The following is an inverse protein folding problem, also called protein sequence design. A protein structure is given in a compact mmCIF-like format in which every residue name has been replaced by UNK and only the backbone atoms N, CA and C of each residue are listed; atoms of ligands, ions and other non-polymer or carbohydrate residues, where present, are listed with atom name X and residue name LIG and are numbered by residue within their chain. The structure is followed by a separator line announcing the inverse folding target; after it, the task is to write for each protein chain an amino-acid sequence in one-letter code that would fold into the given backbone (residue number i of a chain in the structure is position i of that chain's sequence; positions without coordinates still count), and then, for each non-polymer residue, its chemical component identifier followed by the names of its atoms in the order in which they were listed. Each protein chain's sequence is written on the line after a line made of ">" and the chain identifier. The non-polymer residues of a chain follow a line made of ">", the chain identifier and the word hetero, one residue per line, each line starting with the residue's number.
data_IF_738009761135
#
_entry.id   IF_738009761135
#
_cell.length_a   1.000
_cell.length_b   1.000
_cell.length_c   1.000
_cell.angle_alpha   90.00
_cell.angle_beta   90.00
_cell.angle_gamma   90.00
#
_symmetry.space_group_name_H-M   'P 1'
#
loop_
_entity.id
_entity.type
_entity.pdbx_description
1 polymer ?
#
# COMPACT_ATOMS: atom_id res chain seq x y z
N UNK A 1 6.99 3.85 -8.88
CA UNK A 1 5.60 3.82 -9.00
C UNK A 1 6.09 4.22 -10.70
N UNK A 2 6.87 5.87 -11.29
CA UNK A 2 6.77 5.73 -12.12
C UNK A 2 7.39 4.65 -13.38
N UNK A 3 8.67 4.04 -12.78
CA UNK A 3 9.11 2.56 -13.48
C UNK A 3 8.31 2.00 -14.17
N UNK A 4 7.35 1.44 -13.09
CA UNK A 4 5.59 0.49 -13.91
C UNK A 4 5.57 1.23 -14.94
N UNK A 5 5.56 2.54 -15.29
CA UNK A 5 4.59 2.88 -16.26
C UNK A 5 5.72 3.36 -17.36
N UNK A 6 7.14 3.37 -16.64
CA UNK A 6 7.75 3.51 -18.01
C UNK A 6 8.04 2.31 -18.79
N UNK A 7 7.60 0.88 -18.11
CA UNK A 7 8.06 -0.03 -18.40
C UNK A 7 6.79 -0.68 -19.80
N UNK A 8 5.90 -0.05 -19.63
CA UNK A 8 4.67 -0.70 -20.62
C UNK A 8 5.49 0.13 -21.92
N UNK A 9 5.09 -0.41 -22.95
CA UNK A 9 5.43 -0.46 -24.38
C UNK A 9 4.95 0.58 -25.26
N UNK A 10 5.34 1.30 -25.45
CA UNK A 10 4.46 2.88 -26.40
C UNK A 10 3.22 2.10 -27.51
N UNK A 11 4.03 1.43 -28.21
CA UNK A 11 3.43 0.32 -29.25
C UNK A 11 2.18 0.25 -28.69
N UNK A 12 2.24 -0.58 -27.98
CA UNK A 12 1.10 -1.11 -27.14
C UNK A 12 -0.09 0.35 -26.69
N UNK A 13 0.47 1.28 -26.59
CA UNK A 13 -0.82 2.67 -26.45
C UNK A 13 -1.39 3.03 -28.05
N UNK A 14 -0.47 3.19 -28.84
CA UNK A 14 -0.35 3.54 -29.91
C UNK A 14 -1.40 2.58 -30.09
N UNK A 15 -1.11 1.19 -30.58
CA UNK A 15 -2.02 0.11 -31.38
C UNK A 15 -3.39 -0.14 -30.80
N UNK A 16 -3.20 0.16 -29.89
CA UNK A 16 -4.92 0.81 -28.97
C UNK A 16 -5.90 1.63 -29.72
N UNK A 17 -5.03 2.53 -30.01
CA UNK A 17 -5.74 4.27 -30.64
C UNK A 17 -5.70 4.14 -32.23
N UNK A 18 -5.32 3.14 -32.80
CA UNK A 18 -5.28 2.96 -34.24
C UNK A 18 -6.68 1.91 -34.18
N UNK A 19 -6.70 1.02 -33.02
CA UNK A 19 -8.24 0.34 -33.08
C UNK A 19 -9.23 0.87 -32.65
N UNK A 20 -9.86 2.53 -32.41
CA UNK A 20 -10.42 3.41 -32.08
C UNK A 20 -10.77 3.37 -30.38
N UNK A 21 -9.68 3.04 -29.94
CA UNK A 21 -9.56 2.91 -28.36
C UNK A 21 -9.12 4.78 -28.07
N UNK A 22 -10.17 5.21 -27.11
CA UNK A 22 -10.59 6.36 -26.11
C UNK A 22 -8.96 6.46 -25.78
N UNK A 23 -8.14 7.48 -25.17
CA UNK A 23 -7.07 7.20 -24.10
C UNK A 23 -7.57 6.43 -22.60
N UNK A 24 -8.66 6.80 -22.20
CA UNK A 24 -8.91 6.22 -21.12
C UNK A 24 -9.69 4.96 -21.35
N UNK A 25 -10.06 4.33 -22.32
CA UNK A 25 -10.24 3.20 -22.44
C UNK A 25 -8.60 2.56 -22.09
N UNK A 26 -8.09 2.71 -23.48
CA UNK A 26 -6.18 2.18 -23.05
C UNK A 26 -5.91 2.51 -22.11
N UNK A 27 -5.45 3.13 -20.84
CA UNK A 27 -5.36 3.30 -19.94
C UNK A 27 -6.51 2.39 -18.77
N UNK A 28 -7.68 2.29 -18.76
CA UNK A 28 -8.08 1.21 -17.71
C UNK A 28 -8.27 0.41 -18.57
N UNK A 29 -8.18 -0.41 -19.32
CA UNK A 29 -8.31 -1.72 -19.96
C UNK A 29 -7.19 -2.22 -20.15
N UNK A 30 -5.80 -1.84 -20.68
CA UNK A 30 -4.61 -2.05 -21.39
C UNK A 30 -3.30 -1.42 -20.07
N UNK A 31 -3.15 -0.15 -19.80
CA UNK A 31 -2.43 0.22 -19.31
C UNK A 31 -2.31 -0.13 -17.53
N UNK A 32 -3.35 -0.06 -16.85
CA UNK A 32 -3.73 -0.56 -15.14
C UNK A 32 -3.38 -2.00 -15.15
N UNK A 33 -3.95 -3.32 -15.89
CA UNK A 33 -4.06 -4.69 -16.14
C UNK A 33 -2.32 -4.90 -15.99
N UNK A 34 -2.06 -4.21 -16.80
CA UNK A 34 0.07 -4.13 -16.63
C UNK A 34 0.66 -3.75 -15.41
N UNK A 35 -0.09 -2.80 -15.03
CA UNK A 35 1.05 -2.00 -13.93
C UNK A 35 0.67 -2.51 -12.87
N UNK A 36 -0.77 -3.19 -12.45
CA UNK A 36 -1.52 -3.71 -11.23
C UNK A 36 -0.30 -4.35 -9.91
N UNK A 37 0.87 -4.93 -10.44
CA UNK A 37 1.92 -5.95 -9.30
C UNK A 37 2.68 -4.43 -9.09
N UNK A 38 3.03 -3.64 -9.86
CA UNK A 38 3.73 -2.15 -9.19
C UNK A 38 2.66 -1.79 -8.56
N UNK A 39 1.61 -1.22 -9.28
CA UNK A 39 0.81 -0.57 -8.00
C UNK A 39 0.17 -0.98 -6.61
N UNK A 40 -0.16 -2.31 -6.58
CA UNK A 40 0.08 -3.19 -5.51
C UNK A 40 1.06 -3.01 -4.58
N UNK A 41 2.44 -3.08 -5.04
CA UNK A 41 3.78 -3.13 -4.42
C UNK A 41 3.70 -1.83 -3.61
N UNK A 42 2.84 -0.74 -4.49
CA UNK A 42 3.52 0.63 -3.85
C UNK A 42 2.21 0.48 -2.92
N UNK A 43 1.16 0.17 -2.71
CA UNK A 43 0.58 0.51 -2.77
C UNK A 43 0.70 -0.29 -0.95
N UNK A 44 1.19 -1.50 -0.50
CA UNK A 44 1.84 -2.06 0.22
C UNK A 44 2.99 -1.09 1.19
N UNK A 45 3.86 -0.69 0.30
CA UNK A 45 4.84 0.33 0.80
C UNK A 45 4.37 1.52 1.67
N UNK A 46 3.01 2.34 0.91
CA UNK A 46 2.68 3.06 1.20
C UNK A 46 1.77 2.76 2.43
N UNK A 47 1.04 2.08 2.59
CA UNK A 47 0.03 1.76 3.61
C UNK A 47 1.38 1.23 5.03
N UNK A 48 2.24 0.42 4.62
CA UNK A 48 3.35 -0.02 5.98
C UNK A 48 3.63 1.50 6.65
N UNK A 49 4.51 2.31 5.76
CA UNK A 49 4.73 4.10 5.80
C UNK A 49 3.99 4.66 6.75
N UNK A 50 2.60 4.37 6.35
CA UNK A 50 1.42 5.41 6.59
C UNK A 50 0.41 4.48 8.29
N UNK A 51 0.82 3.14 8.33
CA UNK A 51 0.20 2.67 9.38
C UNK A 51 0.96 2.48 10.80
N UNK A 52 2.41 2.72 9.90
CA UNK A 52 3.19 2.42 11.60
C UNK A 52 4.09 4.02 11.97
N UNK A 53 3.28 4.84 11.43
CA UNK A 53 3.73 6.10 11.68
C UNK A 53 2.91 7.13 12.91
N UNK A 54 4.41 7.16 13.31
CA UNK A 54 4.66 7.59 14.88
C UNK A 54 5.13 8.96 15.34
N UNK A 55 5.83 9.38 14.56
CA UNK A 55 6.65 10.95 14.92
C UNK A 55 5.83 12.29 14.69
N UNK A 56 5.23 11.95 13.10
CA UNK A 56 4.50 13.38 12.63
C UNK A 56 2.85 13.14 13.55
N UNK A 57 2.57 12.44 13.95
CA UNK A 57 1.30 12.16 14.60
C UNK A 57 1.61 12.62 16.07
N UNK A 58 2.75 12.28 16.80
CA UNK A 58 3.18 12.49 18.12
C UNK A 58 2.99 14.01 17.97
N UNK A 59 3.78 14.80 17.22
CA UNK A 59 4.15 16.52 16.99
C UNK A 59 2.81 17.02 16.69
N UNK A 60 2.35 16.67 15.51
CA UNK A 60 1.74 17.57 14.52
C UNK A 60 -0.14 17.25 15.13
N UNK A 61 -0.49 15.94 15.80
CA UNK A 61 -1.98 15.91 15.80
C UNK A 61 -2.26 15.89 17.48
N UNK A 62 -3.11 16.58 18.28
CA UNK A 62 -3.24 16.75 19.28
C UNK A 62 -4.91 15.98 19.70
N UNK A 63 -6.01 15.41 19.28
CA UNK A 63 -7.04 15.34 19.43
C UNK A 63 -7.37 13.85 18.59
N UNK A 64 -6.72 13.59 17.59
CA UNK A 64 -6.74 12.58 16.80
C UNK A 64 -5.26 12.03 16.28
N UNK A 65 -4.98 10.85 17.41
CA UNK A 65 -3.61 9.82 16.72
C UNK A 65 -4.00 8.60 16.57
N UNK A 66 -2.42 8.73 15.95
CA UNK A 66 -2.42 7.24 14.88
C UNK A 66 -2.32 6.01 16.37
N UNK A 67 -2.57 5.12 15.88
CA UNK A 67 -2.69 3.49 16.84
C UNK A 67 -1.18 3.56 17.39
N UNK A 68 0.24 3.80 17.10
CA UNK A 68 1.35 3.80 17.76
C UNK A 68 1.30 4.82 18.84
N UNK A 69 0.83 6.14 18.24
CA UNK A 69 1.01 7.17 19.59
C UNK A 69 -0.37 6.60 20.89
N UNK A 70 -1.33 6.39 20.56
CA UNK A 70 -2.52 6.07 21.24
C UNK A 70 -1.64 4.48 22.54
N UNK A 71 -1.11 3.90 21.84
CA UNK A 71 -0.77 2.92 22.57
C UNK A 71 0.42 3.17 23.46
N UNK A 72 1.69 4.23 23.11
CA UNK A 72 2.40 5.22 23.92
C UNK A 72 1.58 5.74 24.79
N UNK A 73 0.26 6.02 25.26
CA UNK A 73 -0.11 6.90 26.50
C UNK A 73 -0.05 5.82 27.11
N UNK A 74 -0.08 5.02 27.01
CA UNK A 74 -0.76 3.82 28.32
C UNK A 74 0.85 3.08 29.02
N UNK A 75 2.02 3.96 28.60
CA UNK A 75 2.92 4.02 29.44
C UNK A 75 2.97 4.96 30.15
N UNK A 76 2.92 4.93 31.59
CA UNK A 76 2.47 5.99 32.45
C UNK A 76 4.27 6.03 33.03
N UNK A 77 4.87 6.67 34.07
CA UNK A 77 5.86 7.10 34.40
C UNK A 77 5.75 6.32 36.26
N UNK A 78 4.32 5.81 36.49
CA UNK A 78 4.29 4.88 37.62
C UNK A 78 4.15 3.33 37.21
N UNK A 79 3.81 3.02 35.56
CA UNK A 79 3.87 1.66 35.30
C UNK A 79 2.90 1.73 33.77
N UNK A 80 3.30 1.00 33.34
CA UNK A 80 2.56 0.56 31.99
C UNK A 80 1.21 -0.33 31.52
N UNK A 81 -0.02 0.25 31.39
CA UNK A 81 -1.07 -0.38 31.46
C UNK A 81 -1.50 -1.91 30.18
N UNK A 82 -0.24 -2.94 30.74
CA UNK A 82 -0.03 -4.23 29.48
C UNK A 82 -1.23 -4.40 29.33
N UNK A 83 -2.79 -4.20 29.68
CA UNK A 83 -3.95 -5.04 29.13
C UNK A 83 -4.56 -4.10 28.14
N UNK A 84 -4.33 -2.55 28.05
CA UNK A 84 -4.59 -1.82 26.84
C UNK A 84 -3.66 -1.63 26.10
N UNK A 85 -2.56 -2.24 25.90
CA UNK A 85 -1.14 -2.24 25.31
C UNK A 85 -1.51 -3.50 24.68
N UNK A 86 -2.11 -4.34 24.91
CA UNK A 86 -1.99 -5.74 24.42
C UNK A 86 -3.54 -5.78 23.45
N UNK A 87 -4.32 -5.15 24.20
CA UNK A 87 -5.91 -5.25 23.67
C UNK A 87 -5.62 -4.39 22.03
N UNK A 88 -5.05 -3.08 21.98
CA UNK A 88 -4.68 -2.22 21.15
C UNK A 88 -4.05 -2.74 19.78
N UNK A 89 -2.89 -2.95 20.29
CA UNK A 89 -1.96 -3.88 19.59
C UNK A 89 -2.11 -4.98 18.78
N UNK A 90 -3.32 -6.25 19.24
CA UNK A 90 -4.00 -6.69 18.80
C UNK A 90 -4.85 -6.38 17.93
N UNK A 91 -5.98 -5.31 18.08
CA UNK A 91 -6.93 -4.38 17.35
C UNK A 91 -5.93 -4.02 16.00
N UNK A 92 -4.82 -3.57 16.05
CA UNK A 92 -4.59 -3.15 14.96
C UNK A 92 -3.53 -4.36 14.09
N UNK A 93 -3.48 -5.31 14.45
CA UNK A 93 -2.88 -6.02 13.56
C UNK A 93 -4.31 -7.02 12.18
N UNK A 94 -5.64 -6.49 13.01
CA UNK A 94 -6.30 -6.79 12.07
C UNK A 94 -6.88 -6.91 10.71
N UNK A 95 -6.97 -4.86 10.54
CA UNK A 95 -7.03 -4.09 9.53
C UNK A 95 -5.63 -4.78 8.46
N UNK A 96 -4.06 -4.36 9.23
CA UNK A 96 -3.31 -4.90 8.50
C UNK A 96 -3.02 -6.54 7.97
N UNK A 97 -4.08 -7.14 8.66
CA UNK A 97 -3.85 -8.24 8.30
C UNK A 97 -4.69 -8.61 7.07
N UNK A 98 -6.42 -7.83 7.30
CA UNK A 98 -6.45 -8.13 6.07
C UNK A 98 -6.27 -7.52 4.82
N UNK A 99 -5.52 -5.92 4.73
CA UNK A 99 -5.46 -5.22 3.79
C UNK A 99 -4.01 -6.36 3.05
N UNK A 100 -2.96 -7.00 3.99
CA UNK A 100 -1.83 -7.92 3.38
C UNK A 100 -2.91 -8.47 2.56
N UNK A 101 -4.02 -9.26 2.92
CA UNK A 101 -4.23 -10.74 2.32
C UNK A 101 -5.14 -10.46 0.90
N UNK A 102 -5.74 -8.97 0.78
CA UNK A 102 -6.41 -8.63 -0.42
C UNK A 102 -5.30 -8.45 -1.53
N UNK A 103 -4.13 -7.86 -1.06
CA UNK A 103 -3.34 -7.37 -2.00
C UNK A 103 -2.38 -8.70 -2.18
N UNK A 104 -1.47 -9.48 -1.41
CA UNK A 104 -1.10 -10.41 -1.90
C UNK A 104 -1.31 -11.28 -3.11
N UNK A 105 -2.40 -11.58 -3.48
CA UNK A 105 -2.63 -12.20 -4.68
C UNK A 105 -2.11 -11.31 -6.37
N UNK A 106 -1.80 -9.80 -5.81
CA UNK A 106 -1.56 -9.13 -6.96
C UNK A 106 -0.03 -9.09 -7.47
N UNK A 107 0.51 -9.16 -5.60
CA UNK A 107 2.12 -9.23 -5.34
C UNK A 107 2.49 -10.15 -6.02
N UNK A 108 2.68 -11.87 -6.09
CA UNK A 108 2.78 -12.83 -6.40
C UNK A 108 2.99 -12.79 -7.82
N UNK A 109 1.98 -11.92 -8.58
CA UNK A 109 1.63 -11.74 -9.58
C UNK A 109 2.70 -11.02 -10.39
N UNK A 110 3.13 -9.74 -9.99
CA UNK A 110 3.83 -8.93 -10.56
C UNK A 110 5.27 -9.13 -10.38
N UNK A 111 5.80 -9.81 -9.36
CA UNK A 111 7.21 -10.34 -8.76
C UNK A 111 7.42 -11.15 -9.67
N UNK A 112 6.68 -12.74 -10.41
CA UNK A 112 6.62 -13.40 -11.37
C UNK A 112 7.23 -12.94 -12.36
N UNK A 113 6.37 -12.08 -12.89
CA UNK A 113 6.59 -12.01 -14.73
C UNK A 113 8.00 -10.38 -14.23
N UNK A 114 8.66 -10.05 -13.22
CA UNK A 114 9.54 -9.19 -13.58
C UNK A 114 11.29 -10.17 -13.30
N UNK A 115 10.88 -11.19 -12.88
CA UNK A 115 12.06 -11.84 -12.75
C UNK A 115 12.77 -12.86 -13.87
N UNK A 116 11.45 -12.81 -14.85
CA UNK A 116 12.03 -13.71 -16.18
C UNK A 116 12.36 -13.11 -17.52
N UNK A 117 12.80 -11.82 -17.15
CA UNK A 117 13.97 -11.19 -17.72
C UNK A 117 15.18 -10.89 -17.67
N UNK A 118 15.80 -12.92 -17.44
CA UNK A 118 17.47 -13.06 -17.65
C UNK A 118 17.64 -13.89 -19.24
#
# INVERSE_FOLDING_TARGET
>A
MKSFFDDVPKDVDEAAMIDGATRWQTFRRIVMPLVKGGLAAAAVLCFVFSWTEFLLSLFLTTDIRTLPVKISTFQTSTGSEWGFISALGTAGIIPSFIFILLVQRHLVRGLTLGSLKE
#
